data_IF_491679172108
#
_entry.id   IF_491679172108
#
_cell.length_a   1.000
_cell.length_b   1.000
_cell.length_c   1.000
_cell.angle_alpha   90.00
_cell.angle_beta   90.00
_cell.angle_gamma   90.00
#
_symmetry.space_group_name_H-M   'P 1'
#
loop_
_entity.id
_entity.type
_entity.pdbx_description
1 polymer ?
#
# COMPACT_ATOMS: atom_id res chain seq x y z
N UNK A 1 -14.57 21.05 -18.33
CA UNK A 1 -14.91 21.21 -16.80
C UNK A 1 -14.63 19.50 -16.80
N UNK A 2 -13.45 18.84 -16.11
CA UNK A 2 -13.11 17.07 -16.40
C UNK A 2 -14.03 16.58 -15.37
N UNK A 3 -14.96 15.70 -15.55
CA UNK A 3 -15.55 14.82 -15.17
C UNK A 3 -14.88 14.52 -13.04
N UNK A 4 -13.19 14.41 -13.00
CA UNK A 4 -12.94 14.04 -11.75
C UNK A 4 -13.12 15.62 -11.01
N UNK A 5 -12.78 16.75 -11.78
CA UNK A 5 -12.72 18.26 -10.94
C UNK A 5 -14.09 18.30 -10.47
N UNK A 6 -15.26 17.89 -11.14
CA UNK A 6 -16.62 17.70 -10.40
C UNK A 6 -17.04 17.50 -8.99
N UNK A 7 -16.14 16.12 -9.40
CA UNK A 7 -16.39 14.88 -8.35
C UNK A 7 -16.20 15.24 -7.27
N UNK A 8 -14.65 15.80 -6.97
CA UNK A 8 -13.96 16.45 -5.81
C UNK A 8 -14.49 17.62 -5.05
N UNK A 9 -15.38 18.43 -6.09
CA UNK A 9 -16.39 19.55 -5.51
C UNK A 9 -17.73 19.04 -4.22
N UNK A 10 -17.76 17.67 -5.52
CA UNK A 10 -19.04 17.24 -4.63
C UNK A 10 -18.61 16.86 -3.27
N UNK A 11 -17.96 15.64 -3.14
CA UNK A 11 -17.36 15.05 -2.34
C UNK A 11 -17.05 16.70 -0.94
N UNK A 12 -16.12 17.58 -1.32
CA UNK A 12 -16.26 18.58 0.23
C UNK A 12 -17.35 19.23 0.34
N UNK A 13 -18.43 19.15 -0.92
CA UNK A 13 -19.44 20.09 -0.39
C UNK A 13 -20.19 19.04 0.17
N UNK A 14 -20.25 17.45 0.05
CA UNK A 14 -20.73 16.50 1.08
C UNK A 14 -19.83 16.14 2.27
N UNK A 15 -18.71 16.46 2.05
CA UNK A 15 -18.29 16.43 3.38
C UNK A 15 -18.84 17.23 4.26
N UNK A 16 -18.58 18.40 3.84
CA UNK A 16 -19.19 19.87 4.50
C UNK A 16 -20.12 19.93 5.56
N UNK A 17 -21.32 19.08 4.52
CA UNK A 17 -22.84 18.95 5.22
C UNK A 17 -23.31 17.80 6.00
N UNK A 18 -22.43 16.18 5.44
CA UNK A 18 -22.64 15.23 6.50
C UNK A 18 -21.12 15.31 7.53
N UNK A 19 -21.40 15.50 8.72
CA UNK A 19 -20.48 15.26 9.86
C UNK A 19 -20.02 13.61 9.57
N UNK A 20 -18.66 13.56 10.55
CA UNK A 20 -17.93 11.71 10.67
C UNK A 20 -18.87 10.63 11.23
N UNK A 21 -18.70 9.75 10.76
CA UNK A 21 -19.53 8.39 11.24
C UNK A 21 -18.76 8.21 12.68
N UNK A 22 -19.20 8.07 13.78
CA UNK A 22 -19.16 8.05 14.78
C UNK A 22 -19.39 6.85 15.55
N UNK A 23 -20.19 5.73 15.05
CA UNK A 23 -20.88 4.25 15.23
C UNK A 23 -19.66 3.46 14.44
N UNK A 24 -18.98 2.21 15.17
CA UNK A 24 -18.11 1.18 14.74
C UNK A 24 -18.97 0.13 13.87
N UNK A 25 -18.48 0.07 12.67
CA UNK A 25 -19.41 -1.46 11.95
C UNK A 25 -18.46 -1.84 11.02
N UNK A 26 -17.04 -1.87 11.43
CA UNK A 26 -15.96 -2.13 10.56
C UNK A 26 -16.16 -3.53 9.74
N UNK A 27 -16.85 -4.77 10.84
CA UNK A 27 -17.02 -5.78 10.32
C UNK A 27 -17.56 -6.08 9.33
N UNK A 28 -19.21 -5.09 8.83
CA UNK A 28 -19.66 -5.08 8.00
C UNK A 28 -19.86 -4.49 6.96
N UNK A 29 -18.82 -2.99 7.04
CA UNK A 29 -18.99 -2.36 6.02
C UNK A 29 -17.50 -2.08 5.52
N UNK A 30 -16.38 -2.49 6.41
CA UNK A 30 -15.06 -2.35 5.73
C UNK A 30 -14.37 -0.52 6.12
N UNK A 31 -15.64 0.11 6.30
CA UNK A 31 -15.12 1.27 7.11
C UNK A 31 -15.17 2.01 8.51
N UNK A 32 -13.92 2.97 8.63
CA UNK A 32 -13.23 3.25 9.67
C UNK A 32 -13.81 4.66 10.44
N UNK A 33 -14.45 4.72 11.74
CA UNK A 33 -14.88 5.87 12.09
C UNK A 33 -13.37 6.98 11.97
N UNK A 34 -13.26 8.06 12.39
CA UNK A 34 -11.90 8.60 12.99
C UNK A 34 -11.18 7.97 14.31
N UNK A 35 -11.91 7.42 15.26
CA UNK A 35 -11.66 7.47 16.27
C UNK A 35 -10.85 6.23 15.87
N UNK A 36 -11.66 4.71 15.03
CA UNK A 36 -11.01 3.79 14.86
C UNK A 36 -9.92 3.67 14.13
N UNK A 37 -9.48 4.62 12.91
CA UNK A 37 -8.62 5.02 12.33
C UNK A 37 -7.30 5.90 13.04
N UNK A 38 -7.28 6.53 13.95
CA UNK A 38 -6.45 6.84 15.19
C UNK A 38 -5.83 5.90 15.83
N UNK A 39 -6.97 4.68 16.27
CA UNK A 39 -6.14 3.54 17.27
C UNK A 39 -5.74 2.57 16.40
N UNK A 40 -6.22 2.37 15.30
CA UNK A 40 -5.23 1.52 14.42
C UNK A 40 -3.80 2.05 14.05
N UNK A 41 -3.97 3.28 13.57
CA UNK A 41 -2.49 3.88 13.21
C UNK A 41 -1.84 4.25 15.01
N UNK A 42 -2.26 4.83 15.91
CA UNK A 42 -1.49 3.86 17.26
C UNK A 42 -1.03 3.18 17.27
N UNK A 43 -1.38 1.53 17.03
CA UNK A 43 -1.19 0.62 16.81
C UNK A 43 -0.07 0.20 15.73
N UNK A 44 -0.31 0.58 14.36
CA UNK A 44 0.72 0.68 13.23
C UNK A 44 1.60 1.38 14.26
N UNK A 45 2.28 2.90 14.13
CA UNK A 45 3.45 2.82 14.97
C UNK A 45 4.12 2.27 16.20
N UNK A 46 3.20 1.75 17.23
CA UNK A 46 3.53 1.52 18.03
C UNK A 46 4.51 -0.32 17.85
N UNK A 47 3.87 -1.01 16.64
CA UNK A 47 4.28 -2.34 16.27
C UNK A 47 5.41 -2.07 15.23
N UNK A 48 5.15 -1.06 14.49
CA UNK A 48 6.31 -0.45 13.24
C UNK A 48 6.62 0.70 13.40
N UNK A 49 7.79 1.01 14.11
CA UNK A 49 8.54 2.41 14.36
C UNK A 49 8.90 3.30 13.00
N UNK A 50 8.91 1.93 11.99
CA UNK A 50 9.22 3.23 10.93
C UNK A 50 7.64 4.08 10.07
N UNK A 51 6.78 3.57 10.48
CA UNK A 51 5.65 4.35 10.81
C UNK A 51 5.58 5.38 11.56
N UNK A 52 5.20 7.07 11.38
CA UNK A 52 5.05 8.03 12.29
C UNK A 52 3.77 8.74 11.86
N UNK A 53 3.33 9.20 12.99
CA UNK A 53 1.76 10.22 12.93
C UNK A 53 3.12 11.59 12.35
N UNK A 54 1.69 11.95 11.29
CA UNK A 54 2.54 13.56 11.39
C UNK A 54 1.36 14.85 11.72
N UNK A 55 1.83 15.74 11.88
CA UNK A 55 1.04 17.09 12.35
C UNK A 55 0.50 17.87 11.06
N UNK A 56 -0.99 18.16 11.51
CA UNK A 56 -0.85 19.23 10.05
C UNK A 56 -2.21 20.51 10.63
N UNK A 57 -2.59 21.39 9.58
CA UNK A 57 -3.41 22.07 9.96
C UNK A 57 -4.42 22.09 10.23
N UNK A 58 -5.02 22.59 11.40
CA UNK A 58 -6.40 22.10 12.63
C UNK A 58 -7.19 21.99 11.39
N UNK A 59 -7.92 24.02 10.84
CA UNK A 59 -9.01 23.71 10.11
C UNK A 59 -8.46 22.25 9.09
N UNK A 60 -8.20 21.55 8.84
CA UNK A 60 -7.59 20.50 7.57
C UNK A 60 -8.30 18.95 8.41
N UNK A 61 -9.54 18.35 8.00
CA UNK A 61 -10.13 17.51 9.13
C UNK A 61 -10.28 17.78 10.86
N UNK A 62 -10.64 18.07 10.82
CA UNK A 62 -10.93 18.92 12.63
C UNK A 62 -11.19 17.83 13.36
N UNK A 63 -11.97 16.72 12.99
CA UNK A 63 -12.28 16.31 13.49
C UNK A 63 -11.23 14.98 13.91
N UNK A 64 -9.71 15.03 13.42
CA UNK A 64 -8.55 14.44 14.08
C UNK A 64 -7.78 14.90 14.29
N UNK A 65 -7.09 14.97 15.66
CA UNK A 65 -6.23 15.44 16.51
C UNK A 65 -5.06 15.99 15.41
N UNK A 66 -4.40 17.24 15.84
CA UNK A 66 -3.87 17.81 15.44
C UNK A 66 -2.18 17.13 15.16
N UNK A 67 -2.05 16.34 16.73
CA UNK A 67 -0.84 15.76 15.95
C UNK A 67 -0.77 13.85 15.22
N UNK A 68 -2.07 13.63 14.97
CA UNK A 68 -2.30 12.31 14.40
C UNK A 68 -3.36 12.45 12.89
N UNK A 69 -2.93 13.59 11.98
CA UNK A 69 -3.76 14.07 11.04
C UNK A 69 -3.26 12.63 9.67
N UNK A 70 -2.05 12.38 9.80
CA UNK A 70 -1.85 11.67 8.75
C UNK A 70 -0.44 10.29 9.12
N UNK A 71 -0.07 9.22 8.82
CA UNK A 71 1.07 8.46 9.01
C UNK A 71 1.67 8.85 7.79
N UNK A 72 3.00 8.36 7.96
CA UNK A 72 4.10 8.63 7.09
C UNK A 72 5.17 7.21 7.14
N UNK A 73 5.69 6.64 6.33
CA UNK A 73 6.82 5.85 6.11
C UNK A 73 7.83 6.56 5.68
N UNK A 74 8.86 7.30 5.65
CA UNK A 74 9.70 7.50 4.72
C UNK A 74 10.81 6.41 4.27
N UNK A 75 11.24 6.94 3.09
CA UNK A 75 12.06 5.85 2.40
C UNK A 75 12.00 4.35 2.73
N UNK A 76 10.54 4.07 2.66
CA UNK A 76 10.16 2.91 2.09
C UNK A 76 10.61 2.24 0.97
N UNK A 77 11.51 1.01 1.06
CA UNK A 77 12.45 0.46 -0.39
C UNK A 77 11.69 -0.66 -1.63
N UNK A 78 12.19 -0.09 -2.84
CA UNK A 78 11.29 -0.91 -3.52
C UNK A 78 13.17 -1.15 -4.41
N UNK A 79 13.35 -2.47 -4.42
CA UNK A 79 14.43 -2.98 -5.32
C UNK A 79 14.10 -3.65 -6.53
N UNK A 80 12.87 -3.64 -7.09
CA UNK A 80 12.37 -4.47 -8.05
C UNK A 80 11.04 -3.80 -8.36
N UNK A 81 10.84 -3.86 -10.24
CA UNK A 81 9.32 -3.38 -10.54
C UNK A 81 8.27 -4.54 -10.16
N UNK A 82 7.22 -3.71 -10.40
CA UNK A 82 5.96 -4.86 -10.16
C UNK A 82 6.19 -5.61 -11.33
N UNK A 83 5.87 -7.24 -11.69
CA UNK A 83 5.93 -8.17 -12.03
C UNK A 83 4.85 -7.84 -13.16
N UNK A 84 5.32 -8.25 -14.70
CA UNK A 84 4.07 -7.64 -15.54
C UNK A 84 3.44 -9.10 -15.62
N UNK A 85 1.61 -9.15 -16.03
CA UNK A 85 0.63 -9.82 -16.02
C UNK A 85 0.45 -11.41 -16.14
N UNK A 86 1.79 -11.49 -17.20
CA UNK A 86 2.16 -12.91 -17.58
C UNK A 86 2.98 -13.36 -16.84
N UNK A 87 3.91 -12.86 -15.66
CA UNK A 87 4.41 -13.28 -14.85
C UNK A 87 4.07 -14.26 -13.39
N UNK A 88 2.51 -13.77 -13.42
CA UNK A 88 2.21 -14.91 -11.88
C UNK A 88 0.83 -15.27 -12.72
N UNK A 89 0.98 -16.57 -12.36
CA UNK A 89 -0.12 -18.01 -12.85
C UNK A 89 -1.34 -17.95 -11.96
N UNK A 90 -2.05 -18.73 -11.77
CA UNK A 90 -3.07 -18.91 -11.29
C UNK A 90 -3.20 -18.45 -9.79
N UNK A 91 -2.65 -17.74 -8.78
CA UNK A 91 -2.65 -17.06 -7.90
C UNK A 91 -3.41 -15.85 -7.73
N UNK A 92 -3.85 -15.51 -9.09
CA UNK A 92 -4.34 -14.47 -9.21
C UNK A 92 -5.85 -14.33 -8.79
N UNK A 93 -6.40 -13.87 -7.18
CA UNK A 93 -8.02 -13.91 -7.24
C UNK A 93 -8.26 -12.40 -7.74
N UNK A 94 -9.07 -12.31 -8.91
CA UNK A 94 -9.85 -10.96 -9.24
C UNK A 94 -11.38 -10.82 -8.22
N UNK A 95 -11.07 -10.14 -7.50
CA UNK A 95 -12.30 -9.46 -6.93
C UNK A 95 -13.55 -9.04 -7.70
N UNK A 96 -14.68 -9.63 -6.98
CA UNK A 96 -15.52 -8.92 -7.90
C UNK A 96 -15.85 -7.52 -8.45
N UNK A 97 -14.60 -7.10 -7.16
CA UNK A 97 -15.03 -5.18 -7.52
C UNK A 97 -13.44 -4.94 -8.77
N UNK A 98 -13.00 -6.03 -9.39
CA UNK A 98 -11.99 -5.71 -10.54
C UNK A 98 -10.76 -5.56 -9.78
N UNK A 99 -10.81 -5.69 -8.46
CA UNK A 99 -9.25 -5.69 -8.01
C UNK A 99 -8.75 -7.06 -7.77
N UNK A 100 -7.40 -7.27 -8.79
CA UNK A 100 -6.61 -8.23 -7.91
C UNK A 100 -5.54 -8.22 -7.26
N UNK A 101 -6.52 -9.32 -6.22
CA UNK A 101 -5.59 -9.51 -4.71
C UNK A 101 -4.79 -11.06 -5.03
N UNK A 102 -3.21 -10.61 -5.55
CA UNK A 102 -2.35 -12.31 -5.55
C UNK A 102 -2.04 -12.40 -3.92
N UNK A 103 -2.00 -13.40 -3.85
CA UNK A 103 -1.30 -14.57 -2.74
C UNK A 103 0.07 -14.26 -3.01
N UNK A 104 0.82 -13.45 -2.70
CA UNK A 104 2.39 -13.04 -2.97
C UNK A 104 3.14 -13.32 -1.36
N UNK A 105 3.00 -14.97 -1.77
CA UNK A 105 3.57 -15.57 -0.77
C UNK A 105 4.97 -15.58 -1.39
N UNK A 106 5.55 -14.33 -0.20
CA UNK A 106 7.32 -13.43 -1.05
C UNK A 106 8.39 -14.80 -0.56
N UNK A 107 8.62 -14.59 -1.91
CA UNK A 107 9.72 -16.16 -1.54
C UNK A 107 10.99 -15.11 -0.99
N UNK A 108 11.43 -15.61 -0.02
CA UNK A 108 12.28 -14.73 0.53
C UNK A 108 13.59 -14.14 -0.61
N UNK A 109 13.75 -12.79 -0.70
CA UNK A 109 14.64 -12.57 -2.37
C UNK A 109 16.13 -13.43 -1.88
N UNK A 110 16.22 -14.09 -2.64
CA UNK A 110 17.26 -15.13 -2.65
C UNK A 110 18.42 -14.06 -3.05
N UNK A 111 19.72 -14.26 -1.40
CA UNK A 111 20.63 -13.62 -1.74
C UNK A 111 21.35 -12.98 -2.50
N UNK A 112 21.29 -11.92 -3.11
CA UNK A 112 22.17 -11.67 -4.10
C UNK A 112 23.69 -11.38 -4.18
N UNK A 113 24.38 -13.01 -4.28
CA UNK A 113 25.33 -13.04 -4.02
C UNK A 113 26.05 -11.82 -4.40
N UNK A 114 26.92 -11.15 -3.66
CA UNK A 114 27.55 -10.03 -4.55
C UNK A 114 28.89 -10.59 -4.71
N UNK A 115 28.93 -10.70 -6.24
CA UNK A 115 30.52 -11.07 -7.29
C UNK A 115 31.19 -10.51 -6.22
N UNK A 116 32.52 -11.43 -6.06
CA UNK A 116 33.66 -10.93 -5.77
C UNK A 116 34.23 -9.86 -6.91
N UNK A 117 35.09 -8.70 -6.02
CA UNK A 117 35.43 -7.49 -7.22
C UNK A 117 36.20 -8.09 -8.27
N UNK A 118 35.82 -7.77 -9.10
CA UNK A 118 37.11 -8.19 -10.30
C UNK A 118 38.14 -7.53 -10.34
N UNK A 119 39.07 -7.83 -9.47
CA UNK A 119 40.85 -7.27 -9.78
C UNK A 119 41.04 -7.05 -11.24
N UNK A 120 40.70 -5.69 -11.67
CA UNK A 120 40.97 -5.61 -13.31
C UNK A 120 42.84 -5.89 -13.15
N UNK A 121 43.22 -6.65 -13.79
CA UNK A 121 44.68 -7.20 -14.27
C UNK A 121 45.18 -6.64 -15.75
N UNK A 122 45.82 -5.57 -15.52
CA UNK A 122 45.75 -4.66 -16.78
C UNK A 122 47.14 -5.55 -17.69
N UNK A 123 47.49 -6.72 -17.58
CA UNK A 123 48.83 -7.11 -18.51
C UNK A 123 48.83 -8.39 -18.99
N UNK A 124 47.31 -8.67 -19.51
CA UNK A 124 47.20 -9.58 -20.49
C UNK A 124 46.34 -8.73 -21.85
N UNK A 125 47.12 -8.55 -22.83
CA UNK A 125 46.51 -8.02 -24.04
C UNK A 125 46.68 -9.39 -24.80
N UNK A 126 45.57 -9.57 -25.71
CA UNK A 126 45.42 -10.93 -26.72
C UNK A 126 44.42 -11.89 -25.76
N UNK A 127 43.13 -11.66 -25.92
CA UNK A 127 42.25 -12.91 -26.84
C UNK A 127 41.30 -12.54 -27.02
N UNK A 128 40.56 -12.70 -28.09
CA UNK A 128 38.80 -12.47 -28.75
C UNK A 128 38.12 -13.40 -27.99
N UNK A 129 37.13 -13.33 -26.89
CA UNK A 129 36.47 -14.28 -26.39
C UNK A 129 34.64 -13.61 -26.07
N UNK A 130 33.99 -13.60 -27.17
CA UNK A 130 32.34 -13.63 -27.42
C UNK A 130 31.42 -13.88 -25.66
N UNK A 131 31.68 -12.94 -24.88
CA UNK A 131 30.72 -13.67 -24.22
C UNK A 131 29.22 -12.62 -24.19
N UNK A 132 28.29 -13.17 -24.49
CA UNK A 132 27.03 -12.62 -24.19
C UNK A 132 26.83 -12.09 -22.56
N UNK A 133 26.94 -11.03 -22.60
CA UNK A 133 26.72 -10.37 -21.78
C UNK A 133 25.01 -10.11 -21.52
N UNK A 134 24.53 -11.00 -20.89
CA UNK A 134 23.13 -10.94 -20.76
C UNK A 134 22.99 -9.63 -19.75
N UNK A 135 22.74 -8.54 -20.33
CA UNK A 135 21.66 -7.84 -19.30
C UNK A 135 21.78 -7.88 -18.03
N UNK A 136 22.80 -7.68 -17.12
CA UNK A 136 22.40 -7.26 -15.63
C UNK A 136 22.29 -6.25 -15.85
N UNK A 137 21.14 -5.45 -16.51
CA UNK A 137 20.84 -4.09 -15.71
C UNK A 137 20.79 -4.21 -14.82
N UNK A 138 21.31 -3.08 -13.58
CA UNK A 138 21.38 -3.25 -12.48
C UNK A 138 19.94 -2.23 -12.00
N UNK A 139 19.15 -3.15 -11.62
CA UNK A 139 18.13 -2.66 -11.03
C UNK A 139 18.11 -1.77 -9.91
N UNK A 140 18.23 -0.58 -10.24
CA UNK A 140 18.35 0.63 -9.08
C UNK A 140 17.12 0.42 -7.76
N UNK A 141 17.61 0.26 -6.95
CA UNK A 141 16.70 0.11 -5.73
C UNK A 141 15.78 1.79 -5.94
N UNK A 142 14.54 1.72 -5.53
CA UNK A 142 13.63 3.38 -5.48
C UNK A 142 13.39 3.04 -4.42
N UNK A 143 13.61 4.54 -3.35
CA UNK A 143 12.63 4.89 -2.51
C UNK A 143 11.67 5.70 -2.19
N UNK A 144 10.73 5.27 -1.64
CA UNK A 144 9.05 5.62 -1.45
C UNK A 144 8.63 6.33 -0.19
N UNK A 145 7.96 7.41 -0.22
CA UNK A 145 7.59 8.00 1.28
C UNK A 145 6.18 7.69 0.64
N UNK A 146 5.48 6.90 1.72
CA UNK A 146 4.33 6.75 2.03
C UNK A 146 3.34 7.16 3.05
N UNK A 147 2.57 7.62 2.57
CA UNK A 147 1.15 8.51 3.39
C UNK A 147 0.16 7.96 3.60
N UNK A 148 -0.17 7.87 4.69
CA UNK A 148 -2.02 7.44 4.71
C UNK A 148 -2.70 8.43 5.47
N UNK A 149 -3.63 8.73 4.96
CA UNK A 149 -4.92 9.39 4.96
C UNK A 149 -5.70 9.03 5.07
N UNK A 150 -6.85 9.41 6.62
CA UNK A 150 -8.44 9.25 6.44
C UNK A 150 -8.91 9.98 5.09
N UNK A 151 -9.76 9.37 4.34
CA UNK A 151 -11.19 9.89 3.71
C UNK A 151 -11.94 9.83 4.41
N UNK A 152 -12.38 11.37 4.44
CA UNK A 152 -13.53 11.25 4.99
C UNK A 152 -15.03 10.74 4.56
N UNK A 153 -15.09 10.79 3.05
CA UNK A 153 -16.02 10.88 2.00
C UNK A 153 -16.23 9.29 2.00
N UNK A 154 -15.24 8.18 1.86
CA UNK A 154 -14.95 7.08 1.47
C UNK A 154 -15.25 6.18 3.05
N UNK A 155 -14.95 6.98 4.35
CA UNK A 155 -14.77 6.64 5.60
C UNK A 155 -13.43 5.82 5.57
N UNK A 156 -12.65 5.47 4.96
CA UNK A 156 -11.29 4.64 4.87
C UNK A 156 -10.39 5.39 4.64
N UNK A 157 -8.48 4.52 5.00
CA UNK A 157 -7.71 4.64 4.36
C UNK A 157 -6.98 5.37 3.41
N UNK A 158 -6.24 6.29 2.94
CA UNK A 158 -5.71 6.20 1.69
C UNK A 158 -4.32 6.39 1.14
N UNK A 159 -3.67 5.84 0.29
CA UNK A 159 -2.63 6.13 0.04
C UNK A 159 -2.05 7.01 -0.78
N UNK A 160 -1.13 7.60 -0.44
CA UNK A 160 -0.37 8.47 -1.63
C UNK A 160 0.98 8.56 -1.59
N UNK A 161 1.96 8.23 -2.63
CA UNK A 161 3.22 8.13 -3.06
C UNK A 161 3.51 8.84 -3.48
N UNK A 162 5.57 8.50 -2.90
CA UNK A 162 5.95 9.78 -3.42
C UNK A 162 7.02 9.30 -4.04
N UNK A 163 7.90 8.99 -5.23
CA UNK A 163 8.91 8.20 -5.22
C UNK A 163 10.44 8.69 -5.35
N UNK A 164 11.62 8.21 -5.16
CA UNK A 164 12.65 8.75 -5.17
C UNK A 164 13.48 7.81 -6.04
N UNK A 165 14.77 8.02 -6.62
CA UNK A 165 16.14 7.25 -6.92
C UNK A 165 16.68 6.82 -5.53
N UNK A 166 17.89 6.06 -5.79
CA UNK A 166 18.23 5.60 -5.02
C UNK A 166 19.12 6.48 -3.84
N UNK A 167 19.14 8.19 -4.26
CA UNK A 167 19.78 8.71 -3.28
C UNK A 167 18.76 9.67 -2.46
N UNK A 168 17.68 8.95 -2.24
CA UNK A 168 16.32 9.34 -1.52
C UNK A 168 15.72 11.03 -2.08
N UNK A 169 16.37 11.58 -3.02
CA UNK A 169 16.71 13.00 -3.51
C UNK A 169 15.95 13.63 -4.95
N UNK A 170 16.45 12.70 -5.88
CA UNK A 170 15.66 12.67 -7.17
C UNK A 170 14.52 12.45 -7.47
N UNK A 171 13.79 13.18 -7.33
CA UNK A 171 11.85 12.76 -7.90
C UNK A 171 12.02 11.54 -9.15
N UNK A 172 11.72 10.30 -9.25
CA UNK A 172 10.75 9.76 -10.28
C UNK A 172 9.53 10.32 -10.68
N UNK A 173 10.06 10.26 -12.34
CA UNK A 173 8.27 10.34 -13.19
C UNK A 173 7.37 9.52 -12.76
N UNK A 174 6.27 9.82 -13.11
CA UNK A 174 5.00 9.23 -12.82
C UNK A 174 4.86 8.10 -14.01
N UNK A 175 5.75 7.96 -15.05
CA UNK A 175 5.75 6.99 -15.61
C UNK A 175 6.71 5.65 -15.19
N UNK A 176 7.81 6.71 -14.25
CA UNK A 176 8.55 5.59 -13.33
C UNK A 176 7.72 4.81 -12.18
N UNK A 177 7.24 5.38 -11.54
CA UNK A 177 6.81 5.38 -10.24
C UNK A 177 5.40 4.33 -10.96
N UNK A 178 4.97 4.43 -12.03
CA UNK A 178 3.91 3.10 -12.95
C UNK A 178 4.53 1.71 -13.15
N UNK A 179 5.40 1.70 -13.18
CA UNK A 179 6.19 0.37 -13.21
C UNK A 179 6.60 -0.06 -12.13
N UNK A 180 6.38 0.37 -10.95
CA UNK A 180 6.05 -0.31 -9.45
C UNK A 180 4.50 -0.65 -9.07
N UNK A 181 3.77 -0.37 -9.65
CA UNK A 181 2.34 -0.54 -9.50
C UNK A 181 2.25 -1.46 -10.39
N UNK A 182 1.36 -2.80 -10.06
CA UNK A 182 0.75 -3.92 -10.51
C UNK A 182 0.04 -4.16 -12.06
N UNK A 183 0.19 -4.56 -13.12
CA UNK A 183 -0.17 -4.05 -14.01
C UNK A 183 -1.74 -3.75 -14.56
N UNK A 184 -2.61 -4.79 -14.07
CA UNK A 184 -3.87 -4.71 -13.55
C UNK A 184 -4.58 -3.75 -12.92
N UNK A 185 -3.65 -3.10 -11.61
CA UNK A 185 -4.22 -2.04 -11.17
C UNK A 185 -3.94 -0.66 -11.39
N UNK A 186 -2.56 -0.47 -12.64
CA UNK A 186 -2.22 0.75 -12.86
C UNK A 186 -3.50 1.96 -13.95
N UNK A 187 -4.43 0.87 -13.90
CA UNK A 187 -5.32 2.05 -14.93
C UNK A 187 -6.35 2.18 -14.02
N UNK A 188 -7.23 1.25 -13.03
CA UNK A 188 -7.81 0.55 -12.19
C UNK A 188 -7.99 1.78 -11.39
N UNK A 189 -6.81 1.76 -10.10
CA UNK A 189 -6.75 2.57 -8.98
C UNK A 189 -5.77 3.89 -8.68
N UNK A 190 -4.97 3.95 -9.77
CA UNK A 190 -3.90 5.08 -9.34
C UNK A 190 -4.11 5.42 -10.36
N UNK A 191 -4.19 6.99 -9.52
CA UNK A 191 -4.56 8.32 -10.29
C UNK A 191 -3.07 9.14 -9.26
N UNK A 192 -3.18 10.52 -10.14
CA UNK A 192 -2.21 11.29 -9.57
C UNK A 192 -3.39 12.61 -8.86
N UNK A 193 -2.93 12.69 -7.62
CA UNK A 193 -3.71 13.56 -6.97
C UNK A 193 -2.51 14.44 -6.49
N UNK A 194 -3.41 15.35 -5.69
CA UNK A 194 -2.56 16.47 -4.89
C UNK A 194 -2.76 15.83 -3.62
N UNK A 195 -1.32 15.41 -2.67
CA UNK A 195 -1.97 15.47 -1.12
C UNK A 195 -2.56 16.26 -0.33
N UNK A 196 -3.52 16.01 0.48
CA UNK A 196 -4.54 17.27 1.03
C UNK A 196 -3.47 18.18 2.40
N UNK A 197 -2.72 17.33 3.30
CA UNK A 197 -1.98 18.38 3.28
C UNK A 197 -0.22 18.76 2.69
N UNK A 198 0.49 18.07 2.51
CA UNK A 198 1.88 18.47 1.69
C UNK A 198 1.34 19.33 0.19
N UNK A 199 0.00 19.65 -0.37
CA UNK A 199 -0.39 20.19 -1.34
C UNK A 199 0.47 19.53 -2.64
N UNK A 200 1.45 18.80 -2.59
CA UNK A 200 2.38 18.37 -3.89
C UNK A 200 1.16 17.40 -4.72
N UNK A 201 1.55 16.85 -5.45
CA UNK A 201 1.43 15.92 -7.08
C UNK A 201 2.08 14.59 -6.21
N UNK A 202 1.14 13.63 -5.79
CA UNK A 202 1.38 12.69 -5.70
C UNK A 202 0.67 10.98 -6.65
N UNK A 203 1.75 10.02 -6.51
CA UNK A 203 0.52 8.91 -6.81
C UNK A 203 0.09 8.59 -5.92
N UNK A 204 -1.50 8.59 -6.12
CA UNK A 204 -2.87 8.03 -5.01
C UNK A 204 -3.51 6.80 -5.59
N UNK A 205 -3.42 5.87 -4.41
CA UNK A 205 -4.51 5.04 -4.84
C UNK A 205 -5.89 5.19 -4.09
N UNK A 206 -6.80 4.96 -5.23
CA UNK A 206 -8.20 5.41 -4.99
C UNK A 206 -9.06 4.90 -3.80
N UNK A 207 -9.81 5.60 -3.08
CA UNK A 207 -10.10 4.66 -1.89
C UNK A 207 -11.77 4.30 -2.03
N UNK A 208 -12.07 4.40 -3.07
CA UNK A 208 -13.54 3.80 -3.65
C UNK A 208 -13.60 2.46 -3.50
N UNK A 209 -12.40 1.38 -3.38
CA UNK A 209 -12.69 -0.09 -3.17
C UNK A 209 -12.08 -0.40 -2.33
N UNK A 210 -11.98 0.42 -1.14
CA UNK A 210 -11.25 0.19 -0.26
C UNK A 210 -11.93 -0.88 1.02
N UNK A 211 -12.75 -0.47 1.63
CA UNK A 211 -14.27 -0.78 2.07
C UNK A 211 -14.68 -2.06 1.71
N UNK A 212 -14.99 -2.19 0.27
CA UNK A 212 -15.48 -3.83 0.01
C UNK A 212 -14.22 -4.70 0.21
N UNK A 213 -13.21 -4.38 -0.75
CA UNK A 213 -12.42 -5.36 -0.52
C UNK A 213 -11.58 -5.87 0.98
N UNK A 214 -11.45 -4.85 2.17
CA UNK A 214 -11.52 -4.75 3.55
C UNK A 214 -12.28 -5.85 3.87
N UNK A 215 -13.28 -5.76 3.91
CA UNK A 215 -14.61 -6.43 4.28
C UNK A 215 -14.18 -7.89 3.42
N UNK A 216 -14.34 -8.00 1.85
CA UNK A 216 -13.90 -9.45 1.01
C UNK A 216 -13.13 -10.14 2.51
N UNK A 217 -11.87 -9.52 2.67
CA UNK A 217 -10.54 -9.97 3.05
C UNK A 217 -10.78 -10.59 4.80
N UNK A 218 -11.87 -9.54 5.17
CA UNK A 218 -11.96 -9.92 7.14
C UNK A 218 -13.22 -11.52 6.29
N UNK A 219 -13.98 -11.26 5.73
CA UNK A 219 -15.17 -12.50 5.20
C UNK A 219 -14.35 -13.80 4.72
N UNK A 220 -12.90 -13.41 3.58
CA UNK A 220 -12.39 -14.72 3.72
C UNK A 220 -11.63 -15.08 5.06
N UNK A 221 -11.15 -14.71 5.81
CA UNK A 221 -10.71 -14.79 7.66
C UNK A 221 -11.32 -15.46 8.26
N UNK A 222 -12.88 -14.80 8.48
CA UNK A 222 -14.16 -15.73 9.23
C UNK A 222 -14.27 -16.80 8.03
N UNK A 223 -14.51 -17.29 6.78
CA UNK A 223 -15.28 -18.42 6.11
C UNK A 223 -13.83 -19.61 6.91
N UNK A 224 -12.26 -19.40 6.92
CA UNK A 224 -11.46 -19.92 7.09
C UNK A 224 -11.08 -20.68 8.21
N UNK A 225 -11.29 -18.98 9.76
CA UNK A 225 -11.52 -19.80 11.01
C UNK A 225 -12.63 -20.54 11.75
N UNK A 226 -13.90 -20.34 11.06
CA UNK A 226 -14.77 -21.07 11.22
C UNK A 226 -14.95 -22.86 10.51
N UNK A 227 -14.04 -22.53 9.43
CA UNK A 227 -13.93 -24.15 9.17
C UNK A 227 -13.07 -25.07 9.90
N UNK A 228 -11.90 -24.20 10.10
CA UNK A 228 -11.09 -25.06 11.11
C UNK A 228 -11.43 -25.20 12.12
N UNK A 229 -13.21 -24.69 13.00
CA UNK A 229 -13.79 -24.73 14.34
C UNK A 229 -14.78 -25.44 13.91
N UNK A 230 -15.08 -26.40 12.98
CA UNK A 230 -16.13 -26.86 12.33
C UNK A 230 -16.53 -28.22 13.47
N UNK A 231 -15.59 -28.56 14.21
CA UNK A 231 -15.49 -29.49 14.99
C UNK A 231 -15.94 -29.25 17.07
N UNK A 232 -15.99 -27.95 17.19
CA UNK A 232 -15.90 -27.14 18.52
C UNK A 232 -17.38 -26.87 18.55
N UNK A 233 -18.22 -27.16 19.64
CA UNK A 233 -19.49 -27.17 20.14
C UNK A 233 -19.76 -25.62 20.50
N UNK A 234 -18.45 -24.70 21.36
CA UNK A 234 -18.89 -23.75 21.55
C UNK A 234 -17.74 -22.69 21.71
N UNK A 235 -17.69 -22.63 19.83
CA UNK A 235 -16.71 -21.49 19.44
C UNK A 235 -16.77 -20.37 19.33
N UNK A 236 -15.92 -18.83 19.81
CA UNK A 236 -16.79 -17.71 19.25
C UNK A 236 -16.14 -17.09 18.38
N UNK A 237 -17.81 -16.22 18.37
CA UNK A 237 -17.77 -15.70 16.89
C UNK A 237 -16.56 -14.74 16.34
N UNK A 238 -16.30 -15.29 14.96
CA UNK A 238 -14.73 -14.77 14.40
C UNK A 238 -15.28 -12.84 14.59
N UNK A 239 -14.49 -12.19 15.06
CA UNK A 239 -14.72 -10.56 14.87
C UNK A 239 -13.84 -10.04 14.82
N UNK A 240 -12.74 -9.66 13.88
CA UNK A 240 -11.61 -8.80 12.88
C UNK A 240 -11.20 -7.99 14.52
N UNK A 241 -10.18 -7.79 14.51
CA UNK A 241 -9.52 -6.59 16.05
C UNK A 241 -9.47 -5.12 15.24
N UNK A 242 -10.20 -4.16 15.07
CA UNK A 242 -10.14 -3.10 14.68
C UNK A 242 -9.05 -2.12 14.44
N UNK A 243 -8.34 -2.37 15.43
CA UNK A 243 -6.79 -1.71 15.66
C UNK A 243 -6.10 -2.62 14.99
N UNK A 244 -5.99 -3.52 14.29
CA UNK A 244 -5.00 -4.06 13.72
C UNK A 244 -5.49 -4.15 12.08
N UNK A 245 -6.50 -3.04 12.02
CA UNK A 245 -7.19 -2.72 10.13
C UNK A 245 -5.89 -2.32 9.58
N UNK A 246 -5.09 -1.64 10.02
CA UNK A 246 -3.64 -1.06 9.29
C UNK A 246 -2.82 -1.93 8.86
N UNK A 247 -2.43 -3.08 9.42
CA UNK A 247 -1.75 -4.30 9.02
C UNK A 247 -2.81 -4.98 7.80
N UNK A 248 -4.07 -5.24 7.70
CA UNK A 248 -4.81 -5.96 6.91
C UNK A 248 -4.62 -5.18 5.99
N UNK A 249 -4.86 -3.64 5.69
CA UNK A 249 -4.68 -2.61 4.99
C UNK A 249 -3.75 -2.44 4.01
N UNK A 250 -2.61 -2.44 4.50
CA UNK A 250 -1.37 -2.89 4.02
C UNK A 250 -1.11 -3.90 3.41
N UNK A 251 -1.20 -5.23 4.02
CA UNK A 251 -1.44 -6.32 3.04
C UNK A 251 -2.26 -6.07 1.90
N UNK A 252 -3.30 -5.32 1.95
CA UNK A 252 -4.11 -5.16 0.61
C UNK A 252 -3.58 -4.04 -0.52
N UNK A 253 -2.95 -2.92 -0.06
CA UNK A 253 -2.10 -2.48 -0.53
C UNK A 253 -0.69 -3.20 -1.30
N UNK A 254 -0.19 -3.86 -0.41
CA UNK A 254 0.67 -4.65 -1.13
C UNK A 254 0.26 -5.80 -2.53
N UNK A 255 -0.88 -5.59 -2.72
CA UNK A 255 -1.07 -6.21 -3.86
C UNK A 255 -1.11 -5.13 -4.77
N UNK A 256 -1.41 -3.87 -4.82
CA UNK A 256 -1.50 -3.22 -6.11
C UNK A 256 -0.10 -2.64 -6.29
N UNK A 257 0.74 -2.60 -5.09
CA UNK A 257 2.40 -1.78 -5.06
C UNK A 257 3.36 -3.06 -4.63
N UNK A 258 3.15 -4.21 -5.28
CA UNK A 258 3.88 -5.12 -4.47
C UNK A 258 5.37 -5.20 -4.19
N UNK A 259 6.28 -4.45 -4.88
CA UNK A 259 7.67 -4.53 -4.64
C UNK A 259 7.97 -2.84 -3.52
N UNK A 260 7.09 -2.47 -2.77
CA UNK A 260 7.30 -1.68 -1.85
C UNK A 260 7.54 -2.25 -0.71
N UNK A 261 8.53 -2.15 0.07
CA UNK A 261 8.49 -2.75 1.53
C UNK A 261 7.75 -2.21 2.63
N UNK A 262 6.73 -2.28 3.12
CA UNK A 262 5.91 -1.98 4.38
C UNK A 262 5.95 -2.23 5.17
N UNK A 263 6.97 -2.91 5.64
CA UNK A 263 8.05 -3.40 7.37
C UNK A 263 6.38 -4.30 7.97
N UNK A 264 6.21 -5.27 7.02
CA UNK A 264 4.89 -5.98 7.75
C UNK A 264 5.52 -7.54 8.42
N UNK A 265 6.02 -7.48 9.27
CA UNK A 265 6.31 -7.89 10.42
C UNK A 265 5.46 -9.14 10.72
N UNK A 266 4.07 -8.66 11.02
CA UNK A 266 3.16 -9.42 11.36
C UNK A 266 2.41 -10.30 9.82
N UNK A 267 2.49 -11.41 10.35
CA UNK A 267 1.53 -12.68 9.35
C UNK A 267 0.04 -12.20 9.77
N UNK A 268 -0.22 -11.50 8.80
CA UNK A 268 -1.86 -11.87 8.93
C UNK A 268 -1.88 -12.55 7.78
N UNK A 269 -2.79 -13.46 8.14
CA UNK A 269 -2.61 -14.90 7.27
C UNK A 269 -4.10 -14.91 6.49
N UNK A 270 -4.18 -14.13 5.59
CA UNK A 270 -5.49 -14.14 4.73
C UNK A 270 -5.89 -15.07 3.91
#
# INVERSE_FOLDING_TARGET
>A
MNKRGLYEKYKKLYNCLNGVKTVSNFQVTGTLTPLEFVEAGDELVQKMPVWAWAEGEEGIQPFLPPRKKYLVYHGAPCYQRAPDADSLGENEMEGEDGWVTTHAERQPSKNVVMAPAKTINWDDEDDEDQDNAEDIGERKCRLYDVYMVYDQYYQTPRIFLIGYAEDHTTLLTKDEMMQDVYASNREKTVSIDPHPFLKAACISIHPCRHAETMKRLIQHMKTRYEAEGANEAEKDAFVFPTHMAFFLFLKFISSVVPTIEYDLSTSIDI
#
